data_IF_553257702959
#
_entry.id   IF_553257702959
#
_cell.length_a   1.000
_cell.length_b   1.000
_cell.length_c   1.000
_cell.angle_alpha   90.00
_cell.angle_beta   90.00
_cell.angle_gamma   90.00
#
_symmetry.space_group_name_H-M   'P 1'
#
loop_
_entity.id
_entity.type
_entity.pdbx_description
1 polymer ?
#
# COMPACT_ATOMS: atom_id res chain seq x y z
N UNK A 1 -1.43 7.86 -22.94
CA UNK A 1 -3.07 7.65 -23.70
C UNK A 1 -3.68 7.39 -21.89
N UNK A 2 -4.54 7.93 -21.34
CA UNK A 2 -4.77 6.61 -20.16
C UNK A 2 -5.41 5.68 -20.00
N UNK A 3 -5.48 4.75 -19.70
CA UNK A 3 -5.53 3.57 -19.84
C UNK A 3 -7.24 3.25 -19.25
N UNK A 4 -7.66 2.91 -21.06
CA UNK A 4 -9.34 3.53 -20.71
C UNK A 4 -10.32 1.75 -20.26
N UNK A 5 -10.25 1.32 -19.26
CA UNK A 5 -10.38 0.32 -18.24
C UNK A 5 -10.13 0.18 -17.27
N UNK A 6 -11.02 -0.78 -16.62
CA UNK A 6 -10.85 -1.43 -15.22
C UNK A 6 -9.47 -2.49 -15.19
N UNK A 7 -8.87 -1.64 -13.79
CA UNK A 7 -7.48 -1.99 -13.88
C UNK A 7 -7.57 -3.90 -13.63
N UNK A 8 -6.85 -5.07 -14.72
CA UNK A 8 -6.81 -5.94 -14.95
C UNK A 8 -6.99 -6.47 -13.05
N UNK A 9 -7.79 -7.23 -12.75
CA UNK A 9 -8.03 -8.22 -11.22
C UNK A 9 -7.07 -9.15 -11.24
N UNK A 10 -6.20 -9.42 -10.24
CA UNK A 10 -5.12 -10.03 -10.16
C UNK A 10 -5.20 -11.47 -10.06
N UNK A 11 -3.99 -12.01 -10.38
CA UNK A 11 -4.23 -13.64 -10.30
C UNK A 11 -4.54 -14.42 -9.25
N UNK A 12 -4.58 -14.26 -8.22
CA UNK A 12 -4.58 -14.65 -6.57
C UNK A 12 -6.27 -14.16 -6.70
N UNK A 13 -6.97 -13.04 -7.37
CA UNK A 13 -8.03 -12.78 -7.45
C UNK A 13 -9.20 -14.01 -8.16
N UNK A 14 -8.29 -14.10 -9.33
CA UNK A 14 -9.27 -15.15 -10.41
C UNK A 14 -8.95 -16.59 -9.90
N UNK A 15 -8.19 -17.03 -9.17
CA UNK A 15 -8.51 -17.89 -8.76
C UNK A 15 -9.15 -18.34 -7.68
N UNK A 16 -9.12 -17.03 -6.47
CA UNK A 16 -10.36 -16.97 -5.42
C UNK A 16 -11.76 -17.04 -6.00
N UNK A 17 -11.86 -16.00 -6.91
CA UNK A 17 -13.68 -16.04 -7.96
C UNK A 17 -13.86 -17.29 -8.18
N UNK A 18 -12.82 -18.18 -8.89
CA UNK A 18 -13.02 -19.44 -9.63
C UNK A 18 -13.73 -18.68 -11.22
N UNK A 19 -13.85 -19.89 -11.75
CA UNK A 19 -13.89 -19.85 -13.22
C UNK A 19 -15.32 -19.38 -13.74
N UNK A 20 -15.56 -17.86 -12.89
CA UNK A 20 -16.98 -17.32 -13.16
C UNK A 20 -17.21 -16.37 -13.98
N UNK A 21 -16.53 -15.90 -14.53
CA UNK A 21 -15.65 -14.77 -15.08
C UNK A 21 -15.86 -14.96 -16.96
N UNK A 22 -16.57 -13.71 -17.84
CA UNK A 22 -16.48 -13.72 -19.53
C UNK A 22 -15.46 -14.37 -19.78
N UNK A 23 -15.24 -15.62 -20.53
CA UNK A 23 -14.42 -16.42 -20.91
C UNK A 23 -12.97 -16.69 -20.44
N UNK A 24 -12.88 -18.38 -20.70
CA UNK A 24 -12.00 -19.32 -19.94
C UNK A 24 -10.53 -19.34 -20.66
N UNK A 25 -10.04 -17.88 -20.28
CA UNK A 25 -9.00 -17.44 -20.30
C UNK A 25 -8.04 -18.06 -19.10
N UNK A 26 -7.07 -19.05 -19.79
CA UNK A 26 -5.96 -19.22 -18.63
C UNK A 26 -5.66 -18.15 -17.47
N UNK A 27 -5.75 -18.66 -16.36
CA UNK A 27 -5.22 -17.91 -14.96
C UNK A 27 -3.32 -17.97 -15.55
N UNK A 28 -2.99 -16.71 -15.62
CA UNK A 28 -1.46 -16.56 -15.30
C UNK A 28 -0.86 -16.74 -14.35
N UNK A 29 -0.98 -18.14 -14.43
CA UNK A 29 -0.25 -18.61 -13.00
C UNK A 29 1.50 -18.03 -13.04
N UNK A 30 2.12 -17.47 -13.99
CA UNK A 30 3.56 -16.76 -14.03
C UNK A 30 3.41 -14.83 -13.07
N UNK A 31 2.32 -15.30 -12.54
CA UNK A 31 3.08 -14.05 -11.94
C UNK A 31 3.62 -14.10 -11.05
N UNK A 32 4.97 -12.91 -11.03
CA UNK A 32 5.65 -12.61 -10.36
C UNK A 32 5.27 -12.64 -8.77
N UNK A 33 5.90 -13.72 -7.74
CA UNK A 33 5.56 -13.56 -6.06
C UNK A 33 6.61 -12.45 -6.08
N UNK A 34 6.35 -11.56 -5.48
CA UNK A 34 7.66 -10.58 -4.76
C UNK A 34 8.08 -11.15 -3.38
N UNK A 35 9.56 -11.38 -3.51
CA UNK A 35 9.99 -11.66 -2.34
C UNK A 35 10.08 -10.63 -1.46
N UNK A 36 9.57 -11.04 -0.02
CA UNK A 36 9.48 -9.97 1.20
C UNK A 36 11.29 -10.26 1.97
N UNK A 37 12.43 -11.19 1.15
CA UNK A 37 13.60 -11.16 2.35
C UNK A 37 14.69 -9.86 2.20
N UNK A 38 14.08 -8.53 1.54
CA UNK A 38 15.22 -7.69 1.54
C UNK A 38 14.69 -6.31 1.44
N UNK A 39 14.00 -5.94 2.54
CA UNK A 39 13.24 -4.64 2.46
C UNK A 39 14.64 -3.86 3.47
N UNK A 40 15.18 -3.00 2.86
CA UNK A 40 15.82 -2.34 3.87
C UNK A 40 15.62 -0.76 3.52
N UNK A 41 15.53 -0.24 4.80
CA UNK A 41 15.53 1.37 4.76
C UNK A 41 16.36 2.18 3.86
N UNK A 42 16.04 3.09 3.20
CA UNK A 42 17.16 3.56 2.08
C UNK A 42 18.38 4.79 2.99
N UNK A 43 19.12 4.98 2.75
CA UNK A 43 20.31 5.53 3.42
C UNK A 43 20.18 7.34 3.37
N UNK A 44 19.36 7.51 1.80
CA UNK A 44 18.87 8.89 1.88
C UNK A 44 17.69 9.59 2.51
N UNK A 45 17.01 9.05 2.92
CA UNK A 45 15.72 9.33 3.54
C UNK A 45 16.32 10.19 4.83
N UNK A 46 15.36 11.25 5.47
CA UNK A 46 15.45 11.89 6.40
C UNK A 46 15.44 11.59 7.43
N UNK A 47 15.71 12.05 8.60
CA UNK A 47 15.93 11.40 10.20
C UNK A 47 14.50 10.97 10.76
N UNK A 48 14.03 11.86 10.12
CA UNK A 48 11.83 11.77 10.59
C UNK A 48 11.40 10.28 9.57
N UNK A 49 11.81 10.55 8.44
CA UNK A 49 10.99 9.60 7.62
C UNK A 49 11.78 8.83 7.67
N UNK A 50 12.96 8.25 8.73
CA UNK A 50 13.52 6.73 8.80
C UNK A 50 12.44 6.12 10.04
N UNK A 51 12.38 7.30 10.98
CA UNK A 51 11.19 6.98 12.30
C UNK A 51 10.46 6.34 11.42
N UNK A 52 9.32 6.73 10.85
CA UNK A 52 8.37 6.54 10.15
C UNK A 52 8.21 5.03 9.50
N UNK A 53 9.55 4.82 8.63
CA UNK A 53 9.66 3.81 7.90
C UNK A 53 9.86 2.32 9.06
N UNK A 54 10.74 2.76 10.07
CA UNK A 54 10.91 1.77 10.70
C UNK A 54 9.77 1.51 12.01
N UNK A 55 8.69 2.26 11.83
CA UNK A 55 7.57 2.10 12.80
C UNK A 55 6.64 1.24 11.86
N UNK A 56 6.31 1.61 10.32
CA UNK A 56 5.41 1.09 9.49
C UNK A 56 5.58 -0.05 8.59
N UNK A 57 7.13 -0.17 8.40
CA UNK A 57 7.52 -0.94 7.37
C UNK A 57 6.99 -2.54 7.98
N UNK A 58 7.66 -3.17 9.59
CA UNK A 58 7.33 -4.32 9.63
C UNK A 58 6.04 -4.88 9.72
N UNK A 59 5.18 -4.40 10.08
CA UNK A 59 4.03 -4.47 10.10
C UNK A 59 3.12 -4.60 8.38
N UNK A 60 3.77 -3.35 7.52
CA UNK A 60 3.34 -3.58 6.59
C UNK A 60 4.02 -5.18 5.60
N UNK A 61 5.36 -5.99 5.75
CA UNK A 61 5.92 -6.44 5.31
C UNK A 61 5.05 -8.01 6.14
N UNK A 62 5.12 -7.48 7.76
CA UNK A 62 4.37 -8.98 8.25
C UNK A 62 2.87 -9.21 7.52
N UNK A 63 1.85 -7.92 7.15
CA UNK A 63 0.98 -8.39 6.27
C UNK A 63 0.98 -8.38 4.80
N UNK A 64 2.13 -8.96 3.96
CA UNK A 64 2.75 -9.23 2.72
C UNK A 64 1.93 -8.16 1.68
N UNK A 65 2.24 -6.83 2.35
CA UNK A 65 1.95 -5.63 1.41
C UNK A 65 2.85 -4.78 1.33
N UNK A 66 3.86 -4.38 1.81
CA UNK A 66 5.61 -4.20 1.18
C UNK A 66 5.87 -5.32 0.85
N UNK A 67 6.69 -5.01 -0.32
CA UNK A 67 7.48 -6.19 -0.92
C UNK A 67 9.02 -5.15 -1.42
N UNK A 68 10.11 -6.20 -2.10
CA UNK A 68 10.84 -5.71 -2.48
C UNK A 68 10.80 -4.38 -3.56
N UNK A 69 9.61 -4.57 -4.38
CA UNK A 69 9.59 -3.44 -5.53
C UNK A 69 9.09 -2.85 -5.36
N UNK A 70 8.25 -2.47 -4.42
CA UNK A 70 7.51 -1.26 -3.43
C UNK A 70 8.61 -0.34 -2.57
N UNK A 71 9.73 -0.69 -1.96
CA UNK A 71 10.68 0.34 -1.39
C UNK A 71 10.64 1.40 -2.01
N UNK A 72 10.83 1.78 -2.91
CA UNK A 72 10.83 3.32 -3.76
C UNK A 72 9.87 3.70 -3.50
N UNK A 73 8.60 3.45 -3.71
CA UNK A 73 7.58 4.16 -3.51
C UNK A 73 7.13 4.11 -1.94
N UNK A 74 7.44 3.78 -1.03
CA UNK A 74 7.85 3.62 0.59
C UNK A 74 7.97 4.64 1.00
N UNK A 75 9.30 4.61 0.46
CA UNK A 75 10.53 6.05 0.90
C UNK A 75 10.05 7.00 0.95
N UNK A 76 8.72 7.14 -0.51
CA UNK A 76 8.85 8.08 -1.04
C UNK A 76 7.55 8.74 -0.05
N UNK A 77 6.51 8.32 0.41
CA UNK A 77 5.94 8.31 1.69
C UNK A 77 6.24 8.98 3.10
N UNK A 78 6.99 7.92 2.91
CA UNK A 78 8.28 8.37 4.34
C UNK A 78 8.58 9.78 4.40
N UNK A 79 9.15 9.66 3.13
CA UNK A 79 9.67 11.22 2.63
C UNK A 79 8.79 12.51 3.06
N UNK A 80 7.41 11.99 2.36
CA UNK A 80 6.48 13.22 2.50
C UNK A 80 6.03 13.39 3.86
N UNK A 81 6.08 12.49 4.60
CA UNK A 81 5.56 12.23 6.12
C UNK A 81 6.46 13.39 6.77
N UNK A 82 7.79 13.08 6.56
CA UNK A 82 8.80 14.38 7.43
C UNK A 82 8.94 15.46 6.60
N UNK A 83 8.50 15.68 5.93
CA UNK A 83 7.96 16.95 5.35
C UNK A 83 6.99 17.78 5.28
N UNK A 84 6.10 16.71 5.56
CA UNK A 84 4.52 17.28 6.54
C UNK A 84 4.71 18.07 7.87
N UNK A 85 4.85 16.67 8.52
CA UNK A 85 5.64 17.05 10.11
C UNK A 85 6.18 18.29 10.21
N UNK A 86 7.53 17.97 9.69
CA UNK A 86 8.27 19.77 10.07
C UNK A 86 7.43 20.89 9.23
N UNK A 87 6.97 20.98 8.12
CA UNK A 87 5.96 21.87 8.23
C UNK A 87 5.12 22.66 9.09
N UNK A 88 3.86 20.97 9.54
CA UNK A 88 3.09 21.87 10.60
C UNK A 88 3.69 21.57 11.54
N UNK A 89 4.91 21.40 12.50
CA UNK A 89 5.60 22.03 13.49
C UNK A 89 5.63 23.62 13.33
N UNK A 90 6.55 24.02 12.25
CA UNK A 90 6.59 25.57 11.62
C UNK A 90 5.24 26.07 11.88
N UNK A 91 3.96 25.65 11.37
CA UNK A 91 3.07 26.49 10.92
C UNK A 91 2.35 26.57 12.48
N UNK A 92 2.57 25.34 13.61
CA UNK A 92 1.98 25.67 14.94
C UNK A 92 2.82 26.33 15.70
N UNK A 93 3.95 27.04 15.61
CA UNK A 93 5.24 28.01 16.21
C UNK A 93 4.84 29.10 15.53
N UNK A 94 4.73 29.33 14.40
CA UNK A 94 4.84 30.76 13.73
C UNK A 94 3.48 31.43 13.00
N UNK A 95 2.83 30.63 13.15
CA UNK A 95 1.36 30.92 12.64
C UNK A 95 1.43 30.41 11.20
N UNK A 96 0.15 30.88 10.46
CA UNK A 96 -0.18 30.72 9.54
C UNK A 96 0.37 31.59 7.88
N UNK A 97 0.37 32.74 8.50
CA UNK A 97 0.12 34.45 7.97
C UNK A 97 1.27 34.86 8.11
N UNK A 98 2.06 36.21 7.34
CA UNK A 98 3.35 36.91 7.57
C UNK A 98 3.06 38.18 6.81
N UNK A 99 3.22 39.07 7.53
CA UNK A 99 2.94 40.28 7.08
C UNK A 99 4.69 41.12 6.25
N UNK A 100 3.81 41.08 4.72
CA UNK A 100 5.17 41.81 3.79
C UNK A 100 5.92 43.31 4.54
N UNK A 101 6.91 43.30 3.89
CA UNK A 101 7.50 45.04 4.29
C UNK A 101 6.06 46.12 3.54
N UNK A 102 5.33 45.85 2.34
CA UNK A 102 4.74 46.62 1.92
C UNK A 102 3.46 46.68 2.71
N UNK A 103 2.87 46.01 3.82
CA UNK A 103 1.95 46.05 4.54
C UNK A 103 0.88 45.24 4.15
N UNK A 104 1.07 43.87 3.25
CA UNK A 104 0.09 42.89 3.02
C UNK A 104 0.01 42.20 3.57
N UNK A 105 -0.86 41.22 3.79
CA UNK A 105 -1.09 39.66 4.96
C UNK A 105 -1.01 38.48 3.53
N UNK A 106 0.61 37.74 3.54
CA UNK A 106 0.11 36.47 2.89
C UNK A 106 0.25 35.65 3.36
N UNK A 107 0.21 34.31 2.86
CA UNK A 107 0.47 32.89 3.95
C UNK A 107 1.82 32.70 3.85
N UNK A 108 2.05 31.57 4.82
CA UNK A 108 3.51 31.30 5.07
C UNK A 108 3.20 30.13 3.71
N UNK A 109 4.86 29.61 3.32
CA UNK A 109 4.76 28.55 2.03
C UNK A 109 4.73 27.33 2.49
N UNK A 110 4.92 27.27 4.11
CA UNK A 110 4.65 26.09 4.92
C UNK A 110 3.31 25.56 4.70
N UNK A 111 2.08 25.94 4.57
CA UNK A 111 1.14 25.71 4.48
C UNK A 111 0.99 24.95 3.10
N UNK A 112 1.37 25.62 2.08
CA UNK A 112 1.06 24.74 0.52
C UNK A 112 2.10 23.56 1.13
N UNK A 113 3.12 23.46 1.20
CA UNK A 113 4.05 22.12 1.59
C UNK A 113 3.64 21.42 2.44
N UNK A 114 2.94 22.21 3.45
CA UNK A 114 1.86 20.96 4.42
C UNK A 114 0.86 20.23 3.23
N UNK A 115 0.21 20.74 3.05
CA UNK A 115 -1.31 20.83 1.90
C UNK A 115 -0.53 19.43 0.92
N UNK A 116 0.26 19.77 -0.15
CA UNK A 116 0.87 18.85 -0.75
C UNK A 116 1.44 17.69 -0.56
N UNK A 117 2.60 17.28 0.42
CA UNK A 117 2.65 16.23 1.31
C UNK A 117 1.48 15.62 2.01
N UNK A 118 0.78 16.03 2.73
CA UNK A 118 -0.43 15.23 2.63
C UNK A 118 -1.67 14.59 2.00
N UNK A 119 -2.04 15.64 0.42
CA UNK A 119 -1.76 14.85 -0.82
C UNK A 119 -0.98 13.79 -0.94
N UNK A 120 0.25 13.45 -1.35
CA UNK A 120 0.80 12.63 -1.61
C UNK A 120 0.85 11.39 -0.78
N UNK A 121 0.67 11.62 0.63
CA UNK A 121 0.73 10.82 1.42
C UNK A 121 -0.71 10.10 1.34
N UNK A 122 -1.69 10.85 1.63
CA UNK A 122 -3.17 10.55 1.27
C UNK A 122 -3.40 9.21 -0.02
N UNK A 123 -2.38 9.67 -1.34
CA UNK A 123 -2.32 8.93 -2.80
C UNK A 123 -1.70 7.38 -2.09
N UNK A 124 -0.68 7.42 -1.80
CA UNK A 124 0.02 6.48 -0.78
C UNK A 124 -0.43 5.30 0.19
N UNK A 125 -1.75 6.11 0.96
CA UNK A 125 -2.14 5.42 1.77
C UNK A 125 -3.29 4.29 1.44
N UNK A 126 -3.78 5.20 0.04
CA UNK A 126 -4.79 4.49 -0.70
C UNK A 126 -4.35 3.13 -1.71
N UNK A 127 -2.99 3.33 -1.50
CA UNK A 127 -2.34 2.10 -2.89
C UNK A 127 -1.56 1.21 -1.89
N UNK A 128 -1.39 1.49 -0.57
CA UNK A 128 -0.89 0.37 0.09
C UNK A 128 -2.00 -0.19 1.77
N UNK A 129 -3.29 0.40 1.42
CA UNK A 129 -4.09 -0.38 2.13
C UNK A 129 -4.16 0.43 3.79
N UNK A 130 -3.73 1.45 3.72
CA UNK A 130 -3.55 1.82 5.27
C UNK A 130 -4.77 2.86 5.41
N UNK A 131 -5.42 2.68 4.34
CA UNK A 131 -6.93 3.32 5.11
C UNK A 131 -7.81 2.28 5.08
N UNK A 132 -9.15 2.39 5.87
CA UNK A 132 -9.93 1.58 6.17
C UNK A 132 -10.70 0.99 4.55
N UNK A 133 -11.18 2.00 4.18
CA UNK A 133 -11.76 1.66 2.78
C UNK A 133 -10.89 1.07 1.89
N UNK A 134 -9.65 1.22 1.73
CA UNK A 134 -8.09 0.07 0.84
C UNK A 134 -7.73 -1.20 1.50
N UNK A 135 -8.12 -1.16 2.84
CA UNK A 135 -7.77 -2.39 3.74
C UNK A 135 -9.06 -3.55 3.59
N UNK A 136 -10.41 -2.85 3.28
CA UNK A 136 -11.49 -4.07 2.71
C UNK A 136 -11.31 -4.87 1.64
N UNK A 137 -10.75 -3.79 0.74
CA UNK A 137 -10.61 -4.51 -0.65
C UNK A 137 -9.01 -5.42 -0.48
N UNK A 138 -8.12 -4.96 0.34
CA UNK A 138 -6.98 -5.93 0.05
C UNK A 138 -7.28 -7.07 0.80
N UNK A 139 -7.75 -7.12 2.12
CA UNK A 139 -8.58 -8.68 3.24
C UNK A 139 -9.54 -9.34 2.36
N UNK A 140 -10.23 -8.65 1.10
CA UNK A 140 -10.54 -9.57 0.27
C UNK A 140 -9.65 -10.46 -0.64
N UNK A 141 -8.51 -9.85 -0.90
CA UNK A 141 -7.83 -9.81 -1.34
C UNK A 141 -6.39 -11.22 -1.17
N UNK A 142 -6.32 -11.61 0.26
CA UNK A 142 -5.54 -12.24 1.36
C UNK A 142 -6.70 -13.40 1.75
N UNK A 143 -7.72 -13.66 0.91
CA UNK A 143 -8.61 -14.93 1.55
C UNK A 143 -7.94 -15.97 1.60
N UNK A 144 -7.88 -16.29 3.36
CA UNK A 144 -7.09 -17.39 3.92
C UNK A 144 -7.13 -18.44 3.07
N UNK A 145 -5.25 -18.61 2.94
CA UNK A 145 -5.02 -19.84 2.62
C UNK A 145 -5.06 -20.50 4.24
N UNK A 146 -6.24 -20.96 4.56
CA UNK A 146 -6.65 -22.33 5.23
C UNK A 146 -6.45 -23.12 4.12
N UNK A 147 -5.60 -24.00 4.40
CA UNK A 147 -5.13 -24.75 3.86
C UNK A 147 -6.12 -25.76 4.61
N UNK A 148 -7.76 -25.37 3.82
CA UNK A 148 -8.50 -26.48 4.38
C UNK A 148 -8.59 -27.97 3.89
N UNK A 149 -7.49 -28.31 4.63
CA UNK A 149 -7.59 -29.95 4.11
C UNK A 149 -9.33 -30.28 4.82
N UNK A 150 -10.08 -30.17 4.11
CA UNK A 150 -11.46 -30.23 3.75
C UNK A 150 -11.35 -31.61 3.51
N UNK A 151 -11.98 -32.22 4.17
CA UNK A 151 -11.68 -33.88 3.86
C UNK A 151 -12.79 -33.87 2.86
N UNK A 152 -13.80 -32.92 2.52
CA UNK A 152 -14.89 -33.18 1.33
C UNK A 152 -13.96 -32.71 -0.03
N UNK A 153 -13.13 -31.83 0.22
CA UNK A 153 -12.32 -31.29 -0.82
C UNK A 153 -11.71 -32.80 -1.79
N UNK A 154 -11.19 -33.21 -0.56
CA UNK A 154 -9.75 -34.69 -1.31
C UNK A 154 -11.59 -35.93 -1.82
N UNK A 155 -12.36 -35.94 -1.47
CA UNK A 155 -12.93 -36.64 -1.69
C UNK A 155 -13.86 -36.38 -3.40
N UNK A 156 -13.88 -35.04 -3.64
CA UNK A 156 -14.07 -34.27 -4.99
C UNK A 156 -13.11 -34.68 -6.13
N UNK A 157 -11.92 -34.48 -5.34
CA UNK A 157 -10.66 -34.78 -6.69
C UNK A 157 -10.16 -35.95 -6.55
N UNK A 158 -10.83 -37.15 -6.16
CA UNK A 158 -11.00 -38.59 -6.38
C UNK A 158 -9.92 -39.64 -5.83
N UNK A 159 -9.13 -38.65 -4.34
CA UNK A 159 -9.09 -39.38 -3.28
C UNK A 159 -9.44 -40.57 -2.88
N UNK A 160 -10.73 -41.87 -3.21
CA UNK A 160 -11.07 -42.87 -2.48
C UNK A 160 -9.53 -43.34 -2.27
N UNK A 161 -9.16 -43.42 -0.85
CA UNK A 161 -8.54 -44.68 -0.33
C UNK A 161 -9.45 -45.44 0.03
N UNK A 162 -9.45 -46.91 -0.64
CA UNK A 162 -10.23 -48.00 0.29
C UNK A 162 -9.56 -48.54 0.64
N UNK A 163 -9.85 -48.14 2.40
CA UNK A 163 -9.98 -48.62 3.66
C UNK A 163 -10.65 -50.66 3.49
N UNK A 164 -9.17 -51.07 3.76
CA UNK A 164 -9.62 -52.51 3.83
C UNK A 164 -11.11 -53.26 3.78
#
# INVERSE_FOLDING_TARGET
>A
MAARGRKPLPTALKVLEGDRGKGRRPINKDEPTPSQENVKCPSWLMPEAKKEWKRLAPSLIAMGILTEHDMEAFAGYCQAYARWREAEEFLSQHGTIFKTPSGYVQQVPQVSIAQQNLKIMQSFCSEFGLTPASRARLYANTGDKADTDDPMENVLRGGWQDAK
#
